data_IF_227880842746
#
_entry.id   IF_227880842746
#
_cell.length_a   1.000
_cell.length_b   1.000
_cell.length_c   1.000
_cell.angle_alpha   90.00
_cell.angle_beta   90.00
_cell.angle_gamma   90.00
#
_symmetry.space_group_name_H-M   'P 1'
#
loop_
_entity.id
_entity.type
_entity.pdbx_description
1 polymer ?
#
# COMPACT_ATOMS: atom_id res chain seq x y z
N UNK A 1 9.56 -10.95 18.38
CA UNK A 1 9.59 -10.29 19.73
C UNK A 1 9.30 -8.48 19.35
N UNK A 2 8.44 -7.87 19.62
CA UNK A 2 7.81 -6.26 19.39
C UNK A 2 8.94 -6.21 20.10
N UNK A 3 9.64 -4.77 20.02
CA UNK A 3 10.70 -4.00 19.98
C UNK A 3 9.64 -2.44 20.95
N UNK A 4 8.94 -2.30 20.10
CA UNK A 4 8.41 -0.98 20.96
C UNK A 4 6.37 -1.08 20.06
N UNK A 5 6.30 -0.31 20.41
CA UNK A 5 4.26 -0.27 20.56
C UNK A 5 4.46 0.01 18.51
N UNK A 6 3.41 -1.20 18.31
CA UNK A 6 3.49 -1.14 16.80
C UNK A 6 2.31 -1.38 16.31
N UNK A 7 1.67 -0.23 15.05
CA UNK A 7 0.61 -0.76 14.31
C UNK A 7 0.53 -1.87 13.80
N UNK A 8 0.28 -3.27 13.94
CA UNK A 8 -0.77 -4.03 12.83
C UNK A 8 -1.41 -3.28 11.93
N UNK A 9 -1.36 -4.01 10.65
CA UNK A 9 -1.95 -3.58 9.29
C UNK A 9 -2.77 -4.24 8.29
N UNK A 10 -3.85 -4.15 8.00
CA UNK A 10 -4.14 -5.07 6.76
C UNK A 10 -3.53 -5.20 5.54
N UNK A 11 -2.21 -4.65 5.50
CA UNK A 11 -1.37 -4.42 4.57
C UNK A 11 -0.21 -4.38 4.37
N UNK A 12 0.46 -4.97 4.01
CA UNK A 12 2.07 -4.01 3.61
C UNK A 12 2.40 -3.26 3.61
N UNK A 13 2.47 -2.08 4.48
CA UNK A 13 2.70 -0.63 4.45
C UNK A 13 2.06 0.14 5.39
N UNK A 14 2.97 1.54 5.53
CA UNK A 14 2.34 2.61 6.08
C UNK A 14 0.85 2.97 5.82
N UNK A 15 0.80 2.82 4.33
CA UNK A 15 -0.73 3.64 3.85
C UNK A 15 -1.65 2.63 4.59
N UNK A 16 -2.20 1.26 4.66
CA UNK A 16 -3.10 0.55 5.29
C UNK A 16 -3.34 1.00 6.35
N UNK A 17 -4.60 1.51 6.62
CA UNK A 17 -5.84 1.22 7.82
C UNK A 17 -4.74 0.11 9.19
N UNK A 18 -4.79 0.74 10.46
CA UNK A 18 -4.50 0.38 11.20
C UNK A 18 -5.89 -0.71 12.03
N UNK A 19 -5.21 -1.86 11.97
CA UNK A 19 -5.87 -3.57 12.81
C UNK A 19 -5.69 -3.23 14.08
N UNK A 20 -4.77 -3.79 14.67
CA UNK A 20 -4.81 -3.59 15.66
C UNK A 20 -3.40 -3.04 16.21
N UNK A 21 -3.34 -2.92 17.63
CA UNK A 21 -2.13 -2.55 18.04
C UNK A 21 -1.26 -3.72 18.80
N UNK A 22 0.12 -3.52 19.01
CA UNK A 22 0.96 -4.70 19.15
C UNK A 22 1.70 -3.75 20.24
N UNK A 23 1.84 -4.86 21.85
CA UNK A 23 2.50 -4.06 22.45
C UNK A 23 4.40 -4.16 23.09
N UNK A 24 4.98 -3.97 23.31
CA UNK A 24 6.69 -4.07 23.44
C UNK A 24 6.42 -5.28 24.48
N UNK A 25 7.71 -6.28 23.75
CA UNK A 25 7.89 -7.35 24.79
C UNK A 25 6.73 -8.45 24.26
N UNK A 26 5.66 -8.42 23.50
CA UNK A 26 4.82 -9.66 22.62
C UNK A 26 5.39 -9.80 21.64
N UNK A 27 5.14 -11.48 22.09
CA UNK A 27 5.62 -12.61 21.07
C UNK A 27 4.70 -12.65 19.72
N UNK A 28 4.73 -12.86 18.63
CA UNK A 28 4.14 -12.94 17.68
C UNK A 28 4.92 -13.93 17.13
N UNK A 29 3.80 -14.81 15.49
CA UNK A 29 4.34 -15.80 14.65
C UNK A 29 4.78 -15.31 13.79
N UNK A 30 5.56 -15.21 12.97
CA UNK A 30 5.53 -14.79 11.87
C UNK A 30 5.30 -15.69 10.88
N UNK A 31 4.04 -15.64 10.26
CA UNK A 31 3.98 -16.32 8.97
C UNK A 31 3.92 -16.20 7.17
N UNK A 32 4.11 -15.10 6.65
CA UNK A 32 4.56 -14.51 5.51
C UNK A 32 5.38 -13.52 5.44
N UNK A 33 5.65 -12.90 4.53
CA UNK A 33 6.26 -11.50 4.03
C UNK A 33 5.45 -11.24 2.74
N UNK A 34 6.41 -9.74 2.42
CA UNK A 34 5.94 -8.98 0.98
C UNK A 34 7.44 -9.55 0.46
N UNK A 35 7.46 -9.59 -0.61
CA UNK A 35 8.37 -9.47 -1.71
C UNK A 35 10.09 -8.95 -1.33
N UNK A 36 10.23 -8.20 -0.47
CA UNK A 36 11.38 -7.29 -0.02
C UNK A 36 11.59 -7.57 1.19
N UNK A 37 11.21 -8.44 2.18
CA UNK A 37 10.81 -8.83 3.39
C UNK A 37 10.63 -7.96 4.38
N UNK A 38 10.51 -6.29 4.01
CA UNK A 38 10.08 -5.34 4.40
C UNK A 38 9.18 -4.85 5.42
N UNK A 39 8.25 -5.73 5.48
CA UNK A 39 7.34 -6.48 6.67
C UNK A 39 6.75 -7.79 5.99
N UNK A 40 6.15 -8.22 7.42
CA UNK A 40 5.68 -9.50 7.71
C UNK A 40 4.50 -9.45 8.15
N UNK A 41 3.86 -10.17 7.66
CA UNK A 41 2.58 -11.16 7.91
C UNK A 41 2.47 -11.74 9.25
N UNK A 42 1.67 -11.64 10.58
CA UNK A 42 2.33 -12.28 12.27
C UNK A 42 0.56 -12.91 12.21
N UNK A 43 0.82 -13.61 13.29
CA UNK A 43 -0.18 -14.38 14.45
C UNK A 43 0.28 -13.81 15.37
N UNK A 44 -0.35 -12.27 16.16
CA UNK A 44 0.10 -11.97 17.16
C UNK A 44 -1.01 -12.79 18.53
N UNK A 45 -0.69 -13.25 19.90
CA UNK A 45 -0.69 -13.59 20.71
C UNK A 45 -2.41 -13.21 21.50
N UNK A 46 -2.18 -11.74 21.34
CA UNK A 46 -2.91 -10.59 22.22
C UNK A 46 -4.24 -10.29 21.13
N UNK A 47 -4.29 -10.78 19.14
CA UNK A 47 -5.53 -11.12 18.55
C UNK A 47 -5.65 -11.62 17.83
N UNK A 48 -6.87 -11.84 17.29
CA UNK A 48 -7.80 -13.11 16.78
C UNK A 48 -7.21 -13.19 15.45
N UNK A 49 -6.90 -12.58 14.81
CA UNK A 49 -6.42 -12.29 13.26
C UNK A 49 -5.06 -12.23 13.28
N UNK A 50 -4.36 -12.35 11.78
CA UNK A 50 -3.17 -12.02 11.46
C UNK A 50 -3.44 -10.66 10.81
N UNK A 51 -1.79 -10.03 11.06
CA UNK A 51 -1.62 -8.62 9.90
C UNK A 51 -0.63 -8.49 9.96
N UNK A 52 -0.14 -7.56 9.26
CA UNK A 52 1.10 -6.62 8.63
C UNK A 52 1.57 -6.04 9.65
N UNK A 53 3.21 -6.13 9.79
CA UNK A 53 4.26 -5.53 10.70
C UNK A 53 4.96 -5.03 10.12
N UNK A 54 5.75 -3.83 10.34
CA UNK A 54 6.76 -4.03 9.57
C UNK A 54 8.03 -4.26 10.16
N UNK A 55 9.21 -5.15 9.98
CA UNK A 55 10.02 -6.22 10.02
C UNK A 55 11.05 -5.72 10.63
N UNK A 56 11.29 -3.86 10.49
CA UNK A 56 12.09 -3.28 11.26
C UNK A 56 11.91 -3.04 13.05
N UNK A 57 10.24 -3.44 13.48
CA UNK A 57 10.22 -2.80 14.42
C UNK A 57 10.03 -4.04 15.93
N UNK A 58 10.33 -5.46 14.49
CA UNK A 58 10.44 -6.99 15.84
C UNK A 58 12.25 -7.23 16.09
N UNK A 59 12.37 -7.82 17.18
CA UNK A 59 13.51 -8.62 16.88
C UNK A 59 12.98 -9.84 16.50
N UNK A 60 14.08 -10.82 15.44
CA UNK A 60 13.46 -11.85 14.52
C UNK A 60 14.48 -12.62 14.49
N UNK A 61 13.83 -14.24 14.77
CA UNK A 61 15.13 -15.45 15.27
C UNK A 61 14.69 -16.06 14.12
N UNK A 62 16.00 -16.26 12.94
CA UNK A 62 15.77 -16.98 12.41
C UNK A 62 15.71 -16.43 10.88
N UNK A 63 15.63 -16.94 9.22
CA UNK A 63 15.62 -16.38 8.63
C UNK A 63 14.06 -16.06 7.55
N UNK A 64 13.62 -15.11 7.20
CA UNK A 64 12.37 -14.52 7.27
C UNK A 64 12.40 -14.96 5.33
N UNK A 65 13.53 -15.10 4.77
CA UNK A 65 12.74 -15.17 3.03
C UNK A 65 13.13 -16.86 2.83
N UNK A 66 13.13 -17.39 3.73
CA UNK A 66 12.26 -19.17 4.13
C UNK A 66 10.81 -19.14 3.61
N UNK A 67 9.94 -17.74 3.92
CA UNK A 67 8.64 -17.85 4.33
C UNK A 67 8.20 -17.17 2.57
N UNK A 68 7.14 -17.90 2.76
CA UNK A 68 6.34 -17.50 0.96
C UNK A 68 6.09 -15.80 1.24
N UNK A 69 6.30 -15.40 -0.08
CA UNK A 69 5.21 -13.95 -0.09
C UNK A 69 4.18 -14.27 -0.50
N UNK A 70 3.36 -13.29 0.23
CA UNK A 70 2.09 -13.42 0.81
C UNK A 70 1.00 -12.27 0.37
N UNK A 71 0.04 -12.16 -0.23
CA UNK A 71 -0.96 -11.24 -0.78
C UNK A 71 -2.20 -11.11 0.61
N UNK A 72 -2.79 -10.06 1.62
CA UNK A 72 -3.61 -10.69 2.43
C UNK A 72 -5.16 -9.91 1.56
N UNK A 73 -6.53 -10.36 1.87
CA UNK A 73 -7.37 -9.51 1.55
C UNK A 73 -7.53 -8.04 2.41
N UNK A 74 -7.95 -7.02 1.51
CA UNK A 74 -8.33 -5.96 2.41
C UNK A 74 -9.86 -5.64 2.88
N UNK A 75 -10.45 -5.52 3.92
CA UNK A 75 -11.28 -5.49 3.96
C UNK A 75 -12.25 -4.30 3.46
N UNK A 76 -13.11 -5.04 3.16
CA UNK A 76 -14.22 -4.59 1.38
C UNK A 76 -15.16 -3.51 2.38
N UNK A 77 -15.63 -2.66 1.87
CA UNK A 77 -16.43 -1.75 2.23
C UNK A 77 -17.25 -1.14 0.93
N UNK A 78 -18.37 -1.00 0.96
CA UNK A 78 -19.58 -0.37 0.30
C UNK A 78 -20.19 0.91 0.81
N UNK A 79 -19.73 1.34 1.66
CA UNK A 79 -20.28 2.94 2.14
C UNK A 79 -20.19 3.88 1.02
N UNK A 80 -19.08 4.11 0.62
CA UNK A 80 -18.64 5.10 -0.25
C UNK A 80 -18.65 4.68 -1.46
N UNK A 81 -18.88 5.24 -2.53
CA UNK A 81 -18.37 4.51 -3.67
C UNK A 81 -16.85 4.63 -4.23
N UNK A 82 -16.56 3.78 -5.36
CA UNK A 82 -15.05 3.90 -5.97
C UNK A 82 -14.51 5.19 -6.47
N UNK A 83 -12.89 5.46 -6.44
CA UNK A 83 -13.21 6.42 -7.01
C UNK A 83 -13.51 7.01 -8.41
N UNK A 84 -13.61 8.08 -8.90
CA UNK A 84 -13.83 8.27 -10.36
C UNK A 84 -13.48 9.20 -11.26
N UNK A 85 -13.15 9.31 -12.58
CA UNK A 85 -12.34 10.13 -13.14
C UNK A 85 -10.88 10.86 -12.85
N UNK A 86 -10.77 8.84 -12.70
CA UNK A 86 -8.95 8.67 -12.76
C UNK A 86 -7.87 9.22 -14.00
N UNK A 87 -7.26 10.24 -14.10
CA UNK A 87 -6.11 10.42 -14.67
C UNK A 87 -4.96 10.29 -14.60
N UNK A 88 -3.86 10.02 -15.13
CA UNK A 88 -2.74 10.01 -14.93
C UNK A 88 -1.92 10.43 -16.27
N UNK A 89 -0.90 11.56 -15.84
CA UNK A 89 0.13 11.80 -16.72
C UNK A 89 1.41 12.18 -16.11
N UNK A 90 2.39 11.96 -17.02
CA UNK A 90 3.96 11.55 -16.67
C UNK A 90 4.75 12.56 -16.63
N UNK A 91 5.52 13.17 -15.56
CA UNK A 91 6.20 14.62 -15.83
C UNK A 91 7.65 13.73 -15.35
N UNK A 92 8.18 13.57 -16.19
CA UNK A 92 9.79 13.13 -15.92
C UNK A 92 10.01 11.54 -15.58
N UNK A 93 10.48 11.64 -14.26
CA UNK A 93 10.86 10.06 -13.68
C UNK A 93 9.33 10.18 -12.29
N UNK A 94 8.42 10.58 -12.53
CA UNK A 94 7.24 10.56 -11.71
C UNK A 94 5.96 10.78 -12.53
N UNK A 95 4.60 10.00 -12.14
CA UNK A 95 3.15 10.02 -11.95
C UNK A 95 2.73 10.93 -11.26
N UNK A 96 1.93 11.41 -12.09
CA UNK A 96 0.69 12.88 -11.10
C UNK A 96 -0.28 12.03 -11.78
N UNK A 97 -1.37 11.57 -10.54
CA UNK A 97 -2.55 10.63 -10.88
C UNK A 97 -3.48 11.74 -9.81
N UNK A 98 -5.01 11.95 -10.90
CA UNK A 98 -5.54 13.07 -10.15
C UNK A 98 -6.97 12.41 -10.48
N UNK A 99 -8.35 12.46 -9.09
CA UNK A 99 -8.87 11.69 -9.15
C UNK A 99 -10.84 12.86 -8.76
N UNK A 100 -11.66 12.52 -8.73
CA UNK A 100 -12.37 13.23 -8.58
C UNK A 100 -12.49 12.98 -6.77
N UNK A 101 -12.58 13.60 -5.79
CA UNK A 101 -13.12 13.69 -4.68
C UNK A 101 -14.64 13.11 -4.27
N UNK A 102 -14.10 12.10 -3.44
CA UNK A 102 -15.69 11.27 -3.22
C UNK A 102 -16.01 11.91 -1.20
N UNK A 103 -17.08 12.32 -1.18
CA UNK A 103 -17.38 13.35 -0.27
C UNK A 103 -17.59 12.26 0.92
N UNK A 104 -17.27 12.49 2.00
CA UNK A 104 -17.08 11.53 3.30
C UNK A 104 -17.75 12.02 4.29
N UNK A 105 -18.61 11.74 5.46
CA UNK A 105 -18.45 11.97 6.93
C UNK A 105 -16.80 12.45 7.54
N UNK A 106 -16.43 13.46 8.07
CA UNK A 106 -15.51 13.27 9.02
C UNK A 106 -14.86 12.16 9.60
N UNK A 107 -15.89 11.39 10.10
CA UNK A 107 -15.88 10.47 10.82
C UNK A 107 -15.28 8.83 10.36
N UNK A 108 -15.61 9.07 8.94
CA UNK A 108 -15.09 8.08 7.91
C UNK A 108 -14.29 8.08 7.26
N UNK A 109 -13.81 9.42 6.96
CA UNK A 109 -12.52 9.30 6.05
C UNK A 109 -11.19 9.40 6.10
N UNK A 110 -10.79 8.47 5.67
CA UNK A 110 -9.54 7.58 5.95
C UNK A 110 -8.74 7.90 4.31
N UNK A 111 -8.49 9.16 3.79
CA UNK A 111 -8.23 9.39 2.12
C UNK A 111 -8.89 8.24 1.02
N UNK A 112 -7.41 8.14 0.67
CA UNK A 112 -7.18 7.28 -0.64
C UNK A 112 -6.14 6.26 -0.60
N UNK A 113 -5.65 5.00 -0.89
CA UNK A 113 -5.02 4.24 -0.79
C UNK A 113 -4.66 4.10 -2.53
N UNK A 114 -3.04 4.01 -2.83
CA UNK A 114 -2.71 4.14 -4.13
C UNK A 114 -1.91 2.60 -3.94
N UNK A 115 -2.16 1.07 -4.23
CA UNK A 115 -1.12 0.58 -4.65
C UNK A 115 -0.61 0.61 -5.95
N UNK A 116 0.76 0.72 -6.14
CA UNK A 116 1.12 1.11 -7.75
C UNK A 116 2.35 0.01 -7.35
N UNK A 117 2.71 -0.17 -9.00
CA UNK A 117 4.08 -1.24 -8.95
C UNK A 117 4.51 -0.20 -10.20
N UNK A 118 5.70 0.20 -9.53
CA UNK A 118 6.60 1.21 -9.99
C UNK A 118 8.38 1.09 -10.56
N UNK A 119 8.52 1.26 -11.20
CA UNK A 119 10.40 1.23 -11.85
C UNK A 119 11.01 1.79 -10.63
N UNK A 120 12.32 1.79 -9.77
CA UNK A 120 12.58 1.97 -9.01
C UNK A 120 14.20 1.03 -9.54
N UNK A 121 15.37 1.83 -9.74
CA UNK A 121 16.60 1.52 -10.31
C UNK A 121 16.69 0.24 -11.16
N UNK A 122 15.68 0.19 -12.10
CA UNK A 122 15.11 -0.88 -13.27
C UNK A 122 14.53 -1.70 -12.45
N UNK A 123 14.16 -1.64 -11.19
CA UNK A 123 13.30 -3.17 -10.56
C UNK A 123 11.89 -2.29 -10.15
N UNK A 124 10.83 -3.38 -10.66
CA UNK A 124 9.40 -2.98 -10.36
C UNK A 124 9.54 -3.00 -9.34
N UNK A 125 8.70 -2.57 -8.37
CA UNK A 125 8.88 -2.22 -6.92
C UNK A 125 7.44 -1.94 -6.49
N UNK A 126 6.78 -2.79 -5.64
CA UNK A 126 5.87 -2.58 -4.84
C UNK A 126 5.62 -1.57 -3.64
N UNK A 127 4.85 -0.48 -4.19
CA UNK A 127 5.46 0.74 -3.55
C UNK A 127 3.27 1.02 -3.28
N UNK A 128 3.09 0.86 -2.01
CA UNK A 128 1.90 1.35 -1.25
C UNK A 128 1.74 2.80 -0.67
N UNK A 129 0.90 3.60 -1.33
CA UNK A 129 1.22 5.18 -0.76
C UNK A 129 -0.35 5.39 -0.34
N UNK A 130 -0.97 6.53 0.70
CA UNK A 130 -1.94 7.16 1.10
C UNK A 130 -1.75 8.10 1.01
N UNK A 131 -2.95 8.87 0.79
CA UNK A 131 -3.08 10.39 0.12
C UNK A 131 -4.61 11.05 0.72
N UNK A 132 -4.54 11.78 1.21
CA UNK A 132 -5.52 12.92 2.14
C UNK A 132 -6.03 13.35 1.20
N UNK A 133 -5.54 13.75 -0.23
CA UNK A 133 -6.08 14.96 -1.32
C UNK A 133 -6.11 14.03 -2.82
N UNK A 134 -6.68 14.75 -3.79
CA UNK A 134 -7.07 13.80 -5.07
C UNK A 134 -6.18 14.29 -5.97
N UNK A 135 -5.01 14.29 -5.17
CA UNK A 135 -3.97 14.39 -6.47
C UNK A 135 -2.61 13.85 -5.85
N UNK A 136 -1.95 12.76 -6.51
CA UNK A 136 -0.72 11.69 -6.08
C UNK A 136 0.20 12.18 -7.40
N UNK A 137 1.60 12.10 -6.71
CA UNK A 137 2.74 12.21 -6.90
C UNK A 137 3.56 11.09 -6.65
N UNK A 138 3.82 10.06 -7.73
CA UNK A 138 4.46 8.79 -7.57
C UNK A 138 5.35 9.01 -8.16
N UNK A 139 6.55 8.24 -7.46
CA UNK A 139 8.09 8.37 -8.14
C UNK A 139 7.68 7.12 -9.08
N UNK A 140 8.22 7.33 -10.57
CA UNK A 140 8.56 5.98 -11.56
C UNK A 140 9.65 6.45 -12.87
N UNK A 141 10.36 5.82 -12.00
CA UNK A 141 11.60 6.16 -13.25
C UNK A 141 11.33 5.02 -14.67
N UNK A 142 11.98 5.48 -15.53
CA UNK A 142 12.53 4.51 -17.08
C UNK A 142 12.90 3.25 -17.08
N UNK A 143 12.99 2.87 -17.41
CA UNK A 143 13.84 1.19 -17.99
C UNK A 143 13.89 -0.02 -17.33
N UNK A 144 12.43 -0.39 -16.47
CA UNK A 144 11.85 -1.69 -16.10
C UNK A 144 11.50 -2.11 -17.05
N UNK A 145 11.95 -3.68 -17.34
CA UNK A 145 10.98 -4.89 -17.96
C UNK A 145 9.71 -4.83 -18.42
N UNK A 146 9.46 -4.75 -17.02
CA UNK A 146 7.74 -4.90 -17.14
C UNK A 146 6.97 -3.39 -16.58
N UNK A 147 6.16 -3.41 -17.56
CA UNK A 147 5.53 -2.08 -17.44
C UNK A 147 4.54 -1.43 -16.15
N UNK A 148 5.23 -0.23 -15.53
CA UNK A 148 4.68 0.23 -13.90
C UNK A 148 2.93 0.21 -14.30
N UNK A 149 2.08 0.22 -13.19
CA UNK A 149 0.99 0.00 -13.28
C UNK A 149 0.50 0.15 -11.90
N UNK A 150 -1.06 0.53 -11.52
CA UNK A 150 -1.46 1.24 -10.22
C UNK A 150 -2.83 0.52 -10.30
N UNK A 151 -3.17 0.94 -8.86
CA UNK A 151 -4.78 0.56 -8.65
C UNK A 151 -5.14 1.97 -7.59
N UNK A 152 -5.97 2.43 -7.52
CA UNK A 152 -7.06 3.54 -6.64
C UNK A 152 -7.81 2.84 -6.00
N UNK A 153 -7.90 3.09 -4.34
CA UNK A 153 -9.19 2.63 -3.46
C UNK A 153 -9.64 4.78 -3.19
N UNK A 154 -10.84 4.27 -2.91
CA UNK A 154 -11.45 5.00 -1.58
C UNK A 154 -11.11 4.29 -0.33
N UNK A 155 -10.58 5.26 0.77
CA UNK A 155 -10.46 4.52 1.95
C UNK A 155 -11.75 5.25 3.00
N UNK A 156 -12.08 4.25 3.80
CA UNK A 156 -13.26 4.74 5.16
C UNK A 156 -12.73 3.83 6.04
N UNK A 157 -13.55 4.00 7.15
CA UNK A 157 -12.73 3.79 8.92
C UNK A 157 -12.92 1.80 8.57
N UNK A 158 -14.11 1.35 8.15
CA UNK A 158 -14.40 -0.12 8.00
C UNK A 158 -13.53 -0.31 7.02
N UNK A 159 -13.15 0.40 5.81
CA UNK A 159 -12.48 -0.69 4.71
C UNK A 159 -11.95 0.30 3.65
N UNK A 160 -11.74 -0.52 2.55
CA UNK A 160 -11.48 -0.15 1.14
C UNK A 160 -12.62 -0.28 0.24
N UNK A 161 -12.62 0.58 -0.89
CA UNK A 161 -13.59 0.26 -1.39
C UNK A 161 -13.23 -0.50 -3.16
N UNK A 162 -14.29 -0.76 -3.62
CA UNK A 162 -13.47 -1.69 -5.19
C UNK A 162 -12.09 -1.11 -5.52
N UNK A 163 -11.58 -1.30 -6.14
CA UNK A 163 -10.76 -0.31 -6.54
C UNK A 163 -10.59 -0.49 -8.02
N UNK A 164 -10.36 0.73 -8.54
CA UNK A 164 -10.30 1.33 -10.04
C UNK A 164 -8.66 1.49 -10.67
N UNK A 165 -8.34 0.64 -11.47
CA UNK A 165 -7.61 0.50 -12.23
C UNK A 165 -7.03 2.44 -12.70
N UNK A 166 -5.55 2.53 -12.74
CA UNK A 166 -5.05 3.92 -12.92
C UNK A 166 -4.53 3.60 -14.30
N UNK A 167 -5.50 4.84 -15.36
CA UNK A 167 -4.19 4.48 -16.64
C UNK A 167 -3.03 4.88 -16.91
N UNK A 168 -2.22 4.20 -16.29
CA UNK A 168 -1.11 4.57 -16.02
C UNK A 168 -0.01 4.68 -17.70
N UNK A 169 0.29 5.95 -17.31
CA UNK A 169 0.98 6.58 -18.49
C UNK A 169 2.46 5.84 -19.14
N UNK A 170 2.45 5.13 -20.27
CA UNK A 170 3.13 4.84 -20.80
C UNK A 170 4.78 5.54 -20.69
N UNK A 171 6.02 4.84 -20.21
CA UNK A 171 7.22 5.15 -20.34
C UNK A 171 7.65 6.64 -21.30
N UNK A 172 7.57 6.02 -22.59
CA UNK A 172 7.83 6.85 -23.77
C UNK A 172 6.78 8.20 -23.57
N UNK A 173 5.80 8.41 -22.74
CA UNK A 173 5.02 9.11 -23.18
C UNK A 173 4.98 10.55 -22.57
N UNK A 174 6.75 10.85 -22.11
CA UNK A 174 6.93 12.21 -22.05
C UNK A 174 6.23 13.23 -22.97
N UNK A 175 5.72 14.78 -22.46
CA UNK A 175 5.32 15.37 -23.28
C UNK A 175 6.07 15.92 -24.39
N UNK A 176 6.02 16.45 -25.76
CA UNK A 176 6.94 16.82 -26.76
C UNK A 176 8.15 17.94 -26.43
N UNK A 177 9.13 17.46 -26.73
CA UNK A 177 10.56 18.80 -26.89
C UNK A 177 10.07 20.04 -27.87
N UNK A 178 9.88 20.82 -27.30
CA UNK A 178 10.01 22.36 -27.65
C UNK A 178 10.84 22.49 -28.85
#
# INVERSE_FOLDING_TARGET
MVQVMSNCRFGPGAAYLHEWTLYPRERVRILHRNETGTWVYVDPNSYMDYCWVNASLLEITGDIFILDVYESSLPFSTLYPPPQGVHAEREGDQVVVSWRPVWMTEDDYRGYLIEAWVCQGGELVFSPTRWDQNLAFIPDEAGCAEPSHGRLYTVEKHGYTRWVAIPWPDPAAAAPSD
#
